data_IF_846133038040
#
_entry.id   IF_846133038040
#
_cell.length_a   1.000
_cell.length_b   1.000
_cell.length_c   1.000
_cell.angle_alpha   90.00
_cell.angle_beta   90.00
_cell.angle_gamma   90.00
#
_symmetry.space_group_name_H-M   'P 1'
#
loop_
_entity.id
_entity.type
_entity.pdbx_description
1 polymer ?
#
# COMPACT_ATOMS: atom_id res chain seq x y z
N UNK A 1 -27.69 5.00 16.94
CA UNK A 1 -26.45 3.55 17.93
C UNK A 1 -25.26 4.08 18.10
N UNK A 2 -25.02 4.00 19.17
CA UNK A 2 -23.43 4.49 19.02
C UNK A 2 -22.79 3.32 19.15
N UNK A 3 -21.53 3.37 18.46
CA UNK A 3 -20.84 1.77 18.28
C UNK A 3 -19.66 1.63 19.36
N UNK A 4 -19.31 3.08 20.18
CA UNK A 4 -18.08 3.29 20.72
C UNK A 4 -17.89 2.54 22.00
N UNK A 5 -19.23 2.87 22.82
CA UNK A 5 -18.97 2.33 24.18
C UNK A 5 -19.12 0.65 24.32
N UNK A 6 -19.03 -0.05 22.99
CA UNK A 6 -19.54 -1.41 23.07
C UNK A 6 -17.82 -1.96 22.80
N UNK A 7 -17.00 -0.90 21.63
CA UNK A 7 -15.55 -1.34 21.42
C UNK A 7 -15.17 -0.94 22.82
N UNK A 8 -15.36 -0.54 23.61
CA UNK A 8 -14.95 0.32 24.66
C UNK A 8 -14.96 -0.79 25.39
N UNK A 9 -16.07 -1.55 25.87
CA UNK A 9 -16.06 -2.47 26.96
C UNK A 9 -14.86 -3.80 26.54
N UNK A 10 -14.59 -3.86 25.18
CA UNK A 10 -13.79 -5.13 24.98
C UNK A 10 -12.48 -5.67 25.81
N UNK A 11 -12.39 -6.49 26.00
CA UNK A 11 -10.55 -7.10 26.37
C UNK A 11 -9.89 -6.10 25.46
N UNK A 12 -8.53 -6.40 25.93
CA UNK A 12 -7.40 -5.74 25.08
C UNK A 12 -6.58 -6.08 23.85
N UNK A 13 -6.98 -7.35 23.89
CA UNK A 13 -6.57 -8.52 22.94
C UNK A 13 -7.46 -8.76 21.97
N UNK A 14 -9.12 -7.98 22.29
CA UNK A 14 -10.25 -8.12 21.27
C UNK A 14 -9.96 -6.52 20.41
N UNK A 15 -9.95 -5.66 21.36
CA UNK A 15 -9.64 -3.82 20.38
C UNK A 15 -7.53 -4.53 20.07
N UNK A 16 -7.25 -4.94 19.80
CA UNK A 16 -6.04 -5.32 19.10
C UNK A 16 -6.68 -6.16 17.62
N UNK A 17 -7.36 -7.04 17.86
CA UNK A 17 -7.59 -7.82 16.79
C UNK A 17 -9.06 -7.22 16.07
N UNK A 18 -9.56 -6.19 16.45
CA UNK A 18 -10.87 -5.48 16.08
C UNK A 18 -9.78 -4.20 15.21
N UNK A 19 -9.05 -3.17 15.63
CA UNK A 19 -8.25 -2.54 14.90
C UNK A 19 -7.30 -3.28 13.71
N UNK A 20 -6.92 -4.67 13.70
CA UNK A 20 -6.48 -5.29 12.72
C UNK A 20 -7.29 -5.45 11.59
N UNK A 21 -8.57 -6.01 11.86
CA UNK A 21 -9.61 -6.44 10.54
C UNK A 21 -9.65 -5.28 9.89
N UNK A 22 -10.17 -4.00 11.06
CA UNK A 22 -10.89 -3.18 9.82
C UNK A 22 -9.57 -2.32 9.42
N UNK A 23 -8.19 -1.84 9.90
CA UNK A 23 -7.14 -1.63 9.30
C UNK A 23 -7.26 -2.32 7.90
N UNK A 24 -6.90 -4.00 7.76
CA UNK A 24 -7.10 -5.07 6.19
C UNK A 24 -8.52 -4.36 5.75
N UNK A 25 -9.63 -4.56 6.29
CA UNK A 25 -10.91 -4.00 5.41
C UNK A 25 -10.85 -3.06 4.52
N UNK A 26 -10.40 -1.89 5.47
CA UNK A 26 -10.33 -0.49 4.87
C UNK A 26 -8.79 -0.27 3.77
N UNK A 27 -7.79 -1.31 3.95
CA UNK A 27 -6.62 -1.28 2.73
C UNK A 27 -7.66 -2.01 1.70
N UNK A 28 -8.40 -3.05 1.82
CA UNK A 28 -8.81 -3.99 0.74
C UNK A 28 -9.79 -3.39 0.14
N UNK A 29 -10.58 -2.15 0.74
CA UNK A 29 -11.55 -0.94 0.06
C UNK A 29 -11.27 0.04 -0.81
N UNK A 30 -10.03 0.12 -0.10
CA UNK A 30 -9.14 1.64 -0.90
C UNK A 30 -8.46 1.04 -1.77
N UNK A 31 -8.49 0.01 -2.26
CA UNK A 31 -7.80 -0.60 -3.55
C UNK A 31 -8.12 -0.38 -4.91
N UNK A 32 -7.94 0.83 -5.47
CA UNK A 32 -8.84 0.64 -6.70
C UNK A 32 -8.44 -0.69 -7.38
N UNK A 33 -8.84 -1.24 -8.57
CA UNK A 33 -9.87 -2.67 -8.87
C UNK A 33 -8.29 -3.01 -9.00
N UNK A 34 -8.29 -4.34 -7.70
CA UNK A 34 -6.62 -4.66 -7.62
C UNK A 34 -5.86 -5.11 -8.73
N UNK A 35 -4.71 -5.15 -8.11
CA UNK A 35 -3.34 -5.36 -8.77
C UNK A 35 -4.10 -6.97 -8.56
N UNK A 36 -5.20 -7.82 -9.53
CA UNK A 36 -5.53 -8.94 -9.38
C UNK A 36 -4.37 -9.96 -9.80
N UNK A 37 -4.05 -10.76 -8.74
CA UNK A 37 -2.87 -12.32 -9.02
C UNK A 37 -3.71 -12.59 -9.58
N UNK A 38 -2.46 -13.10 -10.94
CA UNK A 38 -2.99 -13.20 -12.48
C UNK A 38 -2.59 -11.90 -13.55
N UNK A 39 -2.40 -10.86 -13.09
CA UNK A 39 -1.92 -10.32 -14.16
C UNK A 39 -0.25 -9.82 -13.65
N UNK A 40 0.39 -10.05 -14.45
CA UNK A 40 1.72 -9.55 -14.24
C UNK A 40 1.47 -8.01 -14.25
N UNK A 41 2.79 -7.51 -13.43
CA UNK A 41 2.64 -6.35 -13.39
C UNK A 41 3.18 -5.92 -14.84
N UNK A 42 2.66 -5.13 -15.67
CA UNK A 42 3.47 -5.10 -17.17
C UNK A 42 4.17 -4.41 -17.09
N UNK A 43 3.78 -3.28 -16.23
CA UNK A 43 5.33 -2.14 -16.20
C UNK A 43 6.52 -2.57 -15.41
N UNK A 44 6.74 -3.79 -14.65
CA UNK A 44 7.60 -4.72 -14.18
C UNK A 44 8.33 -5.39 -14.86
N UNK A 45 8.70 -5.44 -16.23
CA UNK A 45 9.77 -6.50 -16.26
C UNK A 45 11.30 -5.78 -16.13
N UNK A 46 12.07 -6.81 -15.57
CA UNK A 46 13.62 -6.43 -15.60
C UNK A 46 14.10 -5.11 -16.27
N UNK A 47 14.24 -5.22 -17.77
CA UNK A 47 14.24 -4.17 -18.21
C UNK A 47 13.53 -2.78 -18.73
N UNK A 48 12.46 -2.88 -17.91
CA UNK A 48 11.82 -1.78 -17.87
C UNK A 48 11.73 -1.19 -16.84
N UNK A 49 12.09 -1.77 -15.52
CA UNK A 49 12.61 -1.32 -14.17
C UNK A 49 14.09 -0.85 -14.40
N UNK A 50 15.22 -1.39 -15.33
CA UNK A 50 16.75 -0.85 -14.85
C UNK A 50 16.60 0.33 -16.15
N UNK A 51 15.78 0.38 -16.89
CA UNK A 51 15.69 1.44 -17.76
C UNK A 51 15.22 2.79 -17.11
N UNK A 52 13.96 2.38 -15.93
CA UNK A 52 13.70 3.48 -15.31
C UNK A 52 13.97 3.84 -14.23
N UNK A 53 15.27 3.30 -13.68
CA UNK A 53 16.35 3.39 -13.14
C UNK A 53 17.59 4.37 -13.55
N UNK A 54 17.48 3.97 -14.43
CA UNK A 54 19.03 5.00 -15.33
C UNK A 54 18.10 6.17 -15.69
N UNK A 55 17.21 6.58 -16.05
CA UNK A 55 16.56 7.66 -16.47
C UNK A 55 16.90 8.57 -15.52
N UNK A 56 16.40 8.07 -14.08
CA UNK A 56 16.28 8.39 -12.82
C UNK A 56 17.56 9.03 -12.28
N UNK A 57 18.24 8.42 -12.67
CA UNK A 57 19.65 8.38 -11.98
C UNK A 57 20.48 9.66 -12.84
N UNK A 58 20.23 9.43 -14.88
CA UNK A 58 20.61 10.46 -14.91
C UNK A 58 20.08 11.95 -15.17
N UNK A 59 18.92 12.12 -14.51
CA UNK A 59 17.91 13.19 -14.34
C UNK A 59 18.33 14.04 -13.44
N UNK A 60 18.85 13.17 -11.86
CA UNK A 60 19.67 13.75 -10.57
C UNK A 60 20.65 14.03 -10.99
N UNK A 61 21.71 13.16 -11.89
CA UNK A 61 23.19 13.28 -12.29
C UNK A 61 23.07 15.20 -12.71
N UNK A 62 21.99 14.93 -13.49
CA UNK A 62 22.06 16.67 -14.67
C UNK A 62 21.64 17.55 -13.58
N UNK A 63 20.42 17.19 -12.31
CA UNK A 63 19.97 18.48 -11.56
C UNK A 63 21.16 19.10 -10.76
N UNK A 64 22.32 18.01 -10.10
CA UNK A 64 23.36 18.72 -9.60
C UNK A 64 24.55 19.50 -10.16
N UNK A 65 24.21 19.56 -11.09
CA UNK A 65 25.63 20.20 -12.23
C UNK A 65 24.92 21.66 -12.97
N UNK A 66 23.71 22.32 -11.80
CA UNK A 66 23.01 23.54 -12.62
C UNK A 66 23.13 24.44 -10.66
#
# INVERSE_FOLDING_TARGET
MELLPDIQSLPRADKLKLIQFLAQELAEADEPPALRAGRSCSAWSPDRAFAAAETLLQTLSRRGRS
#
